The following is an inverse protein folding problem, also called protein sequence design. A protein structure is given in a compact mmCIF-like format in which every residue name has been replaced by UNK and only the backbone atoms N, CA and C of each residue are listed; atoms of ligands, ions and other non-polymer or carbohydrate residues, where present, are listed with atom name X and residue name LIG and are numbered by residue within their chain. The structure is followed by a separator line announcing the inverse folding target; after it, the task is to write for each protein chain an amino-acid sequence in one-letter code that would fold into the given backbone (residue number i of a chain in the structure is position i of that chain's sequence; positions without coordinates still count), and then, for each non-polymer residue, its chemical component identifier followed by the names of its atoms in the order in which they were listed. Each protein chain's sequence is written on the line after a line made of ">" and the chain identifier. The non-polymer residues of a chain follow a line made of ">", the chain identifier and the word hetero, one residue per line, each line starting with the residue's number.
data_IF_014909752831
#
_entry.id   IF_014909752831
#
_cell.length_a   1.000
_cell.length_b   1.000
_cell.length_c   1.000
_cell.angle_alpha   90.00
_cell.angle_beta   90.00
_cell.angle_gamma   90.00
#
_symmetry.space_group_name_H-M   'P 1'
#
loop_
_entity.id
_entity.type
_entity.pdbx_description
1 polymer ?
#
# COMPACT_ATOMS: atom_id res chain seq x y z
N UNK A 1 -28.25 -20.03 -39.09
CA UNK A 1 -29.39 -19.90 -37.96
C UNK A 1 -29.10 -19.34 -36.60
N UNK A 2 -29.06 -17.98 -36.27
CA UNK A 2 -29.49 -17.30 -35.05
C UNK A 2 -30.22 -18.13 -34.00
N UNK A 3 -30.11 -17.76 -33.09
CA UNK A 3 -30.88 -18.42 -32.03
C UNK A 3 -30.23 -17.48 -30.38
N UNK A 4 -31.56 -16.82 -30.14
CA UNK A 4 -31.73 -15.29 -29.21
C UNK A 4 -31.06 -15.42 -28.18
N UNK A 5 -30.24 -14.13 -27.54
CA UNK A 5 -29.87 -14.06 -26.06
C UNK A 5 -31.32 -13.16 -25.37
N UNK A 6 -31.53 -13.46 -24.47
CA UNK A 6 -32.00 -13.00 -23.41
C UNK A 6 -32.24 -14.08 -22.22
N UNK A 7 -31.91 -13.80 -20.61
CA UNK A 7 -32.28 -12.54 -20.25
C UNK A 7 -31.67 -12.05 -18.92
N UNK A 8 -32.05 -10.51 -18.95
CA UNK A 8 -30.78 -9.62 -17.62
C UNK A 8 -32.41 -9.61 -16.94
N UNK A 9 -31.88 -10.32 -15.38
CA UNK A 9 -32.38 -9.50 -14.75
C UNK A 9 -31.88 -10.29 -13.08
N UNK A 10 -31.40 -8.89 -12.25
CA UNK A 10 -31.20 -8.82 -10.51
C UNK A 10 -29.95 -7.91 -10.94
N UNK A 11 -31.07 -6.31 -10.82
CA UNK A 11 -30.00 -5.21 -10.19
C UNK A 11 -29.67 -4.94 -8.63
N UNK A 12 -29.27 -5.47 -7.69
CA UNK A 12 -29.58 -5.48 -6.31
C UNK A 12 -28.47 -4.56 -5.97
N UNK A 13 -28.91 -3.16 -6.19
CA UNK A 13 -28.25 -1.66 -5.33
C UNK A 13 -28.89 -1.84 -4.59
N UNK A 14 -28.37 -2.54 -2.63
CA UNK A 14 -28.15 -2.38 -1.85
C UNK A 14 -27.81 -1.05 -1.17
N UNK A 15 -28.53 -0.22 -1.03
CA UNK A 15 -28.48 0.69 0.12
C UNK A 15 -27.10 1.16 0.87
N UNK A 16 -26.74 2.03 0.40
CA UNK A 16 -25.95 3.14 1.34
C UNK A 16 -26.92 4.26 2.23
N UNK A 17 -26.61 4.18 3.27
CA UNK A 17 -27.91 4.75 4.26
C UNK A 17 -26.83 6.41 3.53
N UNK A 18 -27.44 7.07 3.45
CA UNK A 18 -26.82 8.65 3.56
C UNK A 18 -27.68 9.39 4.83
N UNK A 19 -26.73 10.22 5.09
CA UNK A 19 -26.96 11.14 6.16
C UNK A 19 -26.90 10.78 7.56
N UNK A 20 -25.36 11.02 7.95
CA UNK A 20 -25.20 11.35 9.08
C UNK A 20 -23.65 12.39 9.36
N UNK A 21 -24.48 13.78 9.71
CA UNK A 21 -23.57 15.16 10.18
C UNK A 21 -23.60 14.34 11.38
N UNK A 22 -21.96 14.54 11.27
CA UNK A 22 -21.43 14.06 12.77
C UNK A 22 -19.72 14.19 13.09
N UNK A 23 -19.21 15.97 13.02
CA UNK A 23 -17.78 16.47 13.73
C UNK A 23 -16.97 15.51 13.55
N UNK A 24 -16.39 16.13 12.75
CA UNK A 24 -14.80 16.01 12.01
C UNK A 24 -13.76 16.39 13.63
N UNK A 25 -13.93 15.00 14.40
CA UNK A 25 -12.87 15.39 15.06
C UNK A 25 -11.70 15.37 14.14
N UNK A 26 -11.22 16.63 14.06
CA UNK A 26 -9.93 16.84 13.91
C UNK A 26 -8.73 16.63 14.97
N UNK A 27 -8.44 15.71 15.40
CA UNK A 27 -7.50 14.95 16.17
C UNK A 27 -5.74 15.38 15.55
N UNK A 28 -5.35 16.72 15.40
CA UNK A 28 -4.29 16.73 15.42
C UNK A 28 -3.19 15.48 15.23
N UNK A 29 -2.87 14.90 14.33
CA UNK A 29 -1.61 13.85 14.19
C UNK A 29 -0.83 15.10 13.90
N UNK A 30 0.49 14.99 15.40
CA UNK A 30 1.34 15.75 15.41
C UNK A 30 2.28 15.58 13.72
N UNK A 31 2.47 16.50 13.13
CA UNK A 31 3.20 16.36 12.00
C UNK A 31 4.76 15.12 12.04
N UNK A 32 4.82 14.55 11.56
CA UNK A 32 6.27 13.75 11.19
C UNK A 32 6.58 14.73 10.67
N UNK A 33 7.76 15.88 11.36
CA UNK A 33 8.77 16.72 10.37
C UNK A 33 9.99 15.73 9.37
N UNK A 34 10.29 16.55 8.22
CA UNK A 34 11.12 15.64 7.23
C UNK A 34 12.26 15.19 7.85
N UNK A 35 12.41 13.88 8.16
CA UNK A 35 13.45 13.27 8.68
C UNK A 35 14.16 13.62 7.73
N UNK A 36 15.80 14.22 8.12
CA UNK A 36 16.71 14.73 7.75
C UNK A 36 17.47 13.33 6.57
N UNK A 37 17.17 13.74 5.56
CA UNK A 37 17.25 12.57 4.31
C UNK A 37 18.65 11.87 4.13
N UNK A 38 18.37 10.41 4.95
CA UNK A 38 19.64 9.66 4.38
C UNK A 38 18.71 8.80 3.31
N UNK A 39 19.69 9.66 2.31
CA UNK A 39 19.22 8.55 0.99
C UNK A 39 18.96 7.06 1.12
N UNK A 40 17.75 7.09 0.77
CA UNK A 40 17.46 5.28 0.66
C UNK A 40 18.50 4.74 0.01
N UNK A 41 18.85 3.64 0.38
CA UNK A 41 20.02 2.43 -0.03
C UNK A 41 19.61 2.32 -1.67
N UNK A 42 20.35 1.70 -2.53
CA UNK A 42 20.29 0.62 -3.32
C UNK A 42 19.51 -0.83 -2.86
N UNK A 43 18.68 -1.24 -3.35
CA UNK A 43 18.49 -2.77 -3.65
C UNK A 43 19.58 -3.34 -4.02
N UNK A 44 20.40 -4.50 -3.07
CA UNK A 44 21.78 -5.08 -3.41
C UNK A 44 21.32 -6.27 -4.24
N UNK A 45 19.71 -6.70 -4.36
CA UNK A 45 19.42 -8.12 -4.90
C UNK A 45 18.75 -7.94 -6.21
N UNK A 46 18.10 -9.32 -6.78
CA UNK A 46 17.40 -9.22 -8.01
C UNK A 46 15.87 -8.97 -6.90
N UNK A 47 15.05 -7.94 -7.38
CA UNK A 47 13.63 -7.98 -7.35
C UNK A 47 12.52 -8.80 -8.46
N UNK A 48 12.99 -9.28 -9.02
CA UNK A 48 12.51 -9.98 -10.07
C UNK A 48 11.82 -11.70 -9.59
N UNK A 49 10.83 -11.84 -9.01
CA UNK A 49 10.16 -12.98 -8.27
C UNK A 49 10.35 -12.78 -7.15
N UNK A 50 10.84 -11.62 -6.54
CA UNK A 50 10.53 -10.98 -5.35
C UNK A 50 10.39 -9.50 -4.92
N UNK A 51 8.94 -9.10 -5.59
CA UNK A 51 8.38 -8.25 -5.33
C UNK A 51 7.97 -8.06 -4.32
N UNK A 52 7.48 -8.98 -3.20
CA UNK A 52 6.64 -8.83 -2.27
C UNK A 52 8.37 -8.42 -0.70
N UNK A 53 8.22 -7.00 -0.87
CA UNK A 53 9.64 -6.97 -0.08
C UNK A 53 9.46 -7.52 1.51
N UNK A 54 7.95 -6.68 2.04
CA UNK A 54 8.04 -6.89 3.51
C UNK A 54 8.01 -9.01 3.90
N UNK A 55 7.98 -9.95 2.92
CA UNK A 55 8.18 -10.90 3.00
C UNK A 55 9.62 -11.29 4.15
N UNK A 56 10.93 -10.22 3.44
CA UNK A 56 11.93 -10.51 4.13
C UNK A 56 12.19 -8.95 4.97
N UNK A 57 11.86 -7.64 5.10
CA UNK A 57 12.10 -6.56 5.20
C UNK A 57 10.88 -5.81 5.85
N UNK A 58 9.61 -6.53 6.26
CA UNK A 58 9.01 -6.27 7.41
C UNK A 58 9.16 -5.80 8.65
N UNK A 59 8.65 -4.46 9.24
CA UNK A 59 9.64 -4.14 10.88
C UNK A 59 9.32 -5.09 11.55
N UNK A 60 8.67 -6.36 12.14
CA UNK A 60 8.33 -7.17 12.01
C UNK A 60 8.75 -8.45 11.85
N UNK A 61 9.82 -8.68 10.77
CA UNK A 61 10.74 -9.55 10.38
C UNK A 61 11.91 -10.12 11.21
N UNK A 62 12.46 -10.83 11.22
CA UNK A 62 13.70 -11.35 11.72
C UNK A 62 14.88 -11.38 10.35
N UNK A 63 14.46 -11.31 9.41
CA UNK A 63 15.38 -12.01 8.53
C UNK A 63 16.38 -10.50 8.18
N UNK A 64 15.69 -9.15 7.54
CA UNK A 64 16.43 -7.98 7.48
C UNK A 64 15.34 -6.79 7.75
N UNK A 65 15.10 -6.36 9.17
CA UNK A 65 13.67 -5.76 9.39
C UNK A 65 14.18 -4.26 8.67
N UNK A 66 13.16 -3.92 7.94
CA UNK A 66 12.92 -2.13 7.87
C UNK A 66 13.40 -1.36 9.06
N UNK A 67 13.82 -0.13 8.91
CA UNK A 67 14.13 0.75 9.94
C UNK A 67 12.39 1.01 10.97
N UNK A 68 12.18 1.79 12.44
CA UNK A 68 11.01 1.24 12.84
C UNK A 68 10.11 2.76 12.63
N UNK A 69 11.02 3.75 11.27
CA UNK A 69 10.13 4.59 10.65
C UNK A 69 9.19 4.19 9.67
N UNK A 70 9.78 3.01 9.24
CA UNK A 70 8.95 2.66 8.09
C UNK A 70 7.68 1.68 8.68
N UNK A 71 6.95 1.89 9.95
CA UNK A 71 5.78 1.04 10.17
C UNK A 71 4.82 1.65 9.54
N UNK A 72 3.57 0.62 9.03
CA UNK A 72 2.46 1.27 8.26
C UNK A 72 2.81 1.36 6.71
N UNK A 73 4.37 0.97 5.98
CA UNK A 73 4.39 1.44 4.83
C UNK A 73 3.75 0.48 4.24
N UNK A 74 3.32 0.45 3.07
CA UNK A 74 2.65 -0.81 1.92
C UNK A 74 3.89 -1.37 1.14
N UNK A 75 3.77 -2.13 0.34
CA UNK A 75 4.78 -2.78 -0.55
C UNK A 75 5.31 -2.34 -1.69
N UNK A 76 3.81 -1.17 -2.01
CA UNK A 76 3.88 -0.61 -3.42
C UNK A 76 5.14 0.57 -3.22
N UNK A 77 5.18 1.17 -2.07
CA UNK A 77 6.16 2.35 -1.86
C UNK A 77 7.40 2.34 -1.76
N UNK A 78 7.48 1.16 -1.37
CA UNK A 78 9.14 0.46 -1.41
C UNK A 78 10.29 1.01 -2.43
N UNK A 79 10.29 1.29 -3.72
CA UNK A 79 10.43 1.38 -4.89
C UNK A 79 10.78 2.89 -5.32
N UNK A 80 9.49 3.72 -4.19
CA UNK A 80 9.79 4.91 -4.75
C UNK A 80 10.68 5.87 -3.89
N UNK A 81 11.79 5.22 -3.02
CA UNK A 81 13.17 5.66 -2.56
C UNK A 81 14.15 4.76 -2.75
N UNK A 82 13.70 3.37 -2.28
CA UNK A 82 14.80 2.26 -2.80
C UNK A 82 14.73 2.05 -4.27
N UNK A 83 15.91 2.46 -5.13
CA UNK A 83 16.10 1.94 -6.38
C UNK A 83 17.12 0.74 -6.52
N UNK A 84 16.45 0.16 -7.51
CA UNK A 84 17.28 -1.38 -7.75
C UNK A 84 18.58 -0.82 -7.90
N UNK A 85 19.46 -1.54 -7.46
CA UNK A 85 20.64 -1.13 -7.97
C UNK A 85 21.56 -1.63 -8.94
N UNK A 86 21.60 -0.37 -9.94
CA UNK A 86 21.73 -0.96 -11.15
C UNK A 86 22.01 -2.15 -11.91
N UNK A 87 21.71 -2.96 -12.41
CA UNK A 87 21.65 -4.39 -13.16
C UNK A 87 21.04 -3.53 -14.36
#
# INVERSE_FOLDING_TARGET
>A
MALPHANFSGNQAKSVPEKGAGRFSASLAKGGGPAAGKKAPLISHPVKGQEDCLACHDTKNEIKPAPPDHEGRQNETCEGCHSRGGM
#
